data_IF_833386351230
#
_entry.id   IF_833386351230
#
_cell.length_a   1.000
_cell.length_b   1.000
_cell.length_c   1.000
_cell.angle_alpha   90.00
_cell.angle_beta   90.00
_cell.angle_gamma   90.00
#
_symmetry.space_group_name_H-M   'P 1'
#
loop_
_entity.id
_entity.type
_entity.pdbx_description
1 polymer ?
#
# COMPACT_ATOMS: atom_id res chain seq x y z
N UNK A 1 5.83 37.95 38.98
CA UNK A 1 6.76 37.55 37.91
C UNK A 1 5.75 36.69 37.00
N UNK A 2 5.59 36.79 35.69
CA UNK A 2 4.39 36.48 34.28
C UNK A 2 4.80 35.15 34.52
N UNK A 3 6.14 34.51 34.47
CA UNK A 3 7.05 32.82 34.46
C UNK A 3 7.13 32.68 35.39
N UNK A 4 6.46 31.21 35.59
CA UNK A 4 6.78 30.29 36.52
C UNK A 4 7.92 29.30 36.02
N UNK A 5 9.23 29.30 37.12
CA UNK A 5 9.83 28.06 36.25
C UNK A 5 10.57 27.53 37.51
N UNK A 6 10.71 25.76 37.51
CA UNK A 6 10.98 24.89 38.28
C UNK A 6 11.81 24.31 37.77
N UNK A 7 13.05 24.52 38.21
CA UNK A 7 14.33 23.44 37.75
C UNK A 7 14.93 22.75 38.41
N UNK A 8 15.02 21.54 38.76
CA UNK A 8 15.43 20.36 39.39
C UNK A 8 17.01 20.30 39.26
N UNK A 9 17.89 19.92 40.40
CA UNK A 9 19.56 19.42 40.42
C UNK A 9 19.91 18.97 39.12
N UNK A 10 19.35 18.00 38.84
CA UNK A 10 19.42 17.32 37.49
C UNK A 10 19.10 18.02 36.08
N UNK A 11 18.71 19.36 36.23
CA UNK A 11 18.20 19.99 34.96
C UNK A 11 17.27 19.58 34.89
N UNK A 12 16.09 19.29 34.64
CA UNK A 12 15.21 18.88 34.41
C UNK A 12 14.01 19.99 34.79
N UNK A 13 13.50 20.87 33.55
CA UNK A 13 12.80 22.32 33.98
C UNK A 13 11.29 21.88 33.60
N UNK A 14 10.19 22.46 34.16
CA UNK A 14 8.90 22.60 34.05
C UNK A 14 8.73 24.30 33.95
N UNK A 15 7.77 24.70 32.97
CA UNK A 15 8.20 26.14 33.07
C UNK A 15 6.18 26.85 32.39
N UNK A 16 5.48 27.56 32.84
CA UNK A 16 4.73 28.49 32.61
C UNK A 16 4.74 30.09 32.84
N UNK A 17 4.80 30.55 31.21
CA UNK A 17 4.83 31.88 31.16
C UNK A 17 3.93 32.47 30.56
N UNK A 18 3.17 33.58 31.16
CA UNK A 18 1.84 34.29 31.13
C UNK A 18 2.44 35.32 30.81
N UNK A 19 3.68 35.71 29.63
CA UNK A 19 3.46 36.92 29.00
C UNK A 19 2.84 36.93 28.09
N UNK A 20 2.69 38.38 27.70
CA UNK A 20 1.44 38.07 26.42
C UNK A 20 2.00 38.35 25.46
N UNK A 21 1.43 37.53 24.22
CA UNK A 21 2.19 37.22 22.93
C UNK A 21 3.37 36.49 23.17
N UNK A 22 3.84 35.79 24.37
CA UNK A 22 4.59 34.71 24.48
C UNK A 22 4.36 33.57 25.41
N UNK A 23 3.25 33.63 25.38
CA UNK A 23 2.67 32.30 26.72
C UNK A 23 3.57 31.27 26.23
N UNK A 24 3.99 30.52 27.14
CA UNK A 24 4.01 29.40 26.51
C UNK A 24 4.34 28.46 28.15
N UNK A 25 4.12 27.26 28.06
CA UNK A 25 3.98 25.75 28.72
C UNK A 25 4.99 24.71 28.39
N UNK A 26 6.33 24.96 29.15
CA UNK A 26 7.05 23.85 28.63
C UNK A 26 7.70 23.02 29.82
N UNK A 27 8.07 21.44 29.23
CA UNK A 27 8.42 20.60 29.78
C UNK A 27 10.01 20.14 29.66
N UNK A 28 10.94 19.95 29.77
CA UNK A 28 11.99 18.97 29.34
C UNK A 28 12.79 18.24 30.67
N UNK A 29 13.07 17.03 29.99
CA UNK A 29 13.94 16.31 30.87
C UNK A 29 15.54 17.23 30.49
N UNK A 30 16.25 16.55 31.47
CA UNK A 30 17.73 17.22 30.89
C UNK A 30 18.60 16.58 30.14
N UNK A 31 18.30 15.65 29.49
CA UNK A 31 18.96 14.45 28.06
C UNK A 31 18.35 15.50 26.44
N UNK A 32 17.17 17.20 26.45
CA UNK A 32 16.62 17.49 25.97
C UNK A 32 15.29 16.90 25.36
N UNK A 33 14.58 15.55 25.72
CA UNK A 33 13.06 15.46 26.08
C UNK A 33 12.24 15.76 26.19
N UNK A 34 11.43 15.98 25.69
CA UNK A 34 10.16 17.13 26.21
C UNK A 34 9.28 17.52 25.28
N UNK A 35 8.35 18.50 25.62
CA UNK A 35 7.70 19.17 25.04
C UNK A 35 7.54 20.55 25.23
N UNK A 36 6.49 21.90 24.23
CA UNK A 36 6.44 23.15 24.20
C UNK A 36 5.07 22.73 23.82
N UNK A 37 4.39 24.01 24.11
CA UNK A 37 2.92 24.21 23.37
C UNK A 37 3.53 26.18 23.40
N UNK A 38 3.44 26.70 22.35
CA UNK A 38 3.71 28.26 22.17
C UNK A 38 2.61 28.76 21.89
N UNK A 39 2.75 30.28 22.10
CA UNK A 39 1.50 30.96 21.98
C UNK A 39 0.25 31.14 20.92
N UNK A 40 0.97 30.54 19.68
CA UNK A 40 -0.33 30.03 18.76
C UNK A 40 -1.43 28.93 19.36
N UNK A 41 -1.00 28.05 20.13
CA UNK A 41 -1.17 26.98 20.76
C UNK A 41 -0.46 26.06 19.84
N UNK A 42 0.48 25.55 19.23
CA UNK A 42 1.00 24.71 18.13
C UNK A 42 1.94 24.14 19.58
N UNK A 43 1.55 22.70 19.60
CA UNK A 43 2.52 22.01 20.43
C UNK A 43 3.74 21.23 19.55
N UNK A 44 4.68 21.08 20.28
CA UNK A 44 6.13 20.53 19.71
C UNK A 44 6.59 19.46 20.89
N UNK A 45 6.54 18.43 19.92
CA UNK A 45 7.08 16.84 21.27
C UNK A 45 8.26 16.86 20.58
N UNK A 46 9.52 16.84 21.75
CA UNK A 46 10.62 16.22 20.74
C UNK A 46 11.35 14.87 22.13
N UNK A 47 11.79 13.77 21.47
CA UNK A 47 12.18 12.89 21.81
C UNK A 47 13.45 12.11 21.69
N UNK A 48 14.20 12.46 22.32
CA UNK A 48 16.22 12.37 22.23
C UNK A 48 16.56 10.96 21.61
N UNK A 49 15.48 9.66 22.02
CA UNK A 49 15.79 8.44 21.86
C UNK A 49 14.50 8.06 21.48
N UNK A 50 14.45 6.67 22.29
CA UNK A 50 12.99 5.70 21.59
C UNK A 50 12.04 6.57 22.22
N UNK A 51 10.48 6.47 21.32
CA UNK A 51 9.75 6.88 21.72
C UNK A 51 9.13 5.62 21.99
N UNK A 52 8.00 5.42 23.24
CA UNK A 52 7.21 3.83 22.99
C UNK A 52 5.83 4.41 23.84
N UNK A 53 5.21 4.03 22.85
CA UNK A 53 3.76 4.41 23.41
C UNK A 53 2.66 3.10 23.80
N UNK A 54 2.16 3.01 24.48
CA UNK A 54 1.82 1.46 25.09
C UNK A 54 -0.14 1.40 24.68
N UNK A 55 -0.61 1.39 24.64
CA UNK A 55 -2.36 1.57 24.39
C UNK A 55 -2.68 -0.09 24.58
N UNK A 56 -3.46 0.00 25.89
CA UNK A 56 -4.03 -1.30 26.27
C UNK A 56 -5.66 -1.06 26.07
N UNK A 57 -6.24 0.19 25.48
CA UNK A 57 -7.53 -0.42 24.64
C UNK A 57 -7.52 0.34 23.27
N UNK A 58 -8.22 1.66 23.36
CA UNK A 58 -8.55 2.03 21.80
C UNK A 58 -7.53 3.37 21.57
N UNK A 59 -6.92 3.62 20.36
CA UNK A 59 -6.74 4.62 20.21
C UNK A 59 -7.40 5.22 18.92
N UNK A 60 -7.87 6.75 19.32
CA UNK A 60 -8.63 7.65 18.62
C UNK A 60 -7.84 8.57 17.77
N UNK A 61 -7.36 8.67 17.06
CA UNK A 61 -6.70 9.93 16.30
C UNK A 61 -7.17 10.63 15.17
N UNK A 62 -7.89 11.92 15.30
CA UNK A 62 -8.41 12.60 14.39
C UNK A 62 -7.89 14.27 14.20
N UNK A 63 -7.48 13.92 12.48
CA UNK A 63 -6.40 15.53 11.76
C UNK A 63 -7.38 16.04 11.02
N UNK A 64 -7.76 17.42 11.02
CA UNK A 64 -8.78 18.27 10.39
C UNK A 64 -8.22 18.57 9.35
N UNK A 65 -6.44 18.56 9.20
CA UNK A 65 -5.69 18.76 8.29
C UNK A 65 -5.11 18.05 7.60
N UNK A 66 -3.81 17.81 6.85
CA UNK A 66 -2.48 17.19 6.96
C UNK A 66 -1.97 16.30 8.08
N UNK A 67 -1.85 15.29 7.59
CA UNK A 67 -0.55 13.86 8.19
C UNK A 67 0.30 13.54 7.78
N UNK A 68 1.64 14.18 8.30
CA UNK A 68 2.78 13.56 7.32
C UNK A 68 3.90 13.35 8.19
N UNK A 69 4.08 11.43 8.12
CA UNK A 69 5.37 10.83 8.61
C UNK A 69 6.22 10.72 7.63
N UNK A 70 7.41 10.93 8.32
CA UNK A 70 9.02 10.81 7.41
C UNK A 70 9.11 9.92 8.28
N UNK A 71 9.79 8.49 8.14
CA UNK A 71 10.48 7.52 8.65
C UNK A 71 11.65 7.32 7.85
N UNK A 72 13.07 7.91 8.26
CA UNK A 72 14.24 7.57 7.79
C UNK A 72 14.94 5.89 7.60
N UNK A 73 14.47 4.87 8.43
CA UNK A 73 14.82 3.43 8.25
C UNK A 73 14.00 2.39 7.67
N UNK A 74 12.72 2.76 8.18
CA UNK A 74 11.97 1.29 8.57
C UNK A 74 10.61 1.53 9.22
N UNK A 75 8.88 1.27 8.34
CA UNK A 75 7.75 1.40 8.86
C UNK A 75 7.58 -0.46 9.43
N UNK A 76 7.62 -0.70 10.14
CA UNK A 76 6.12 -2.27 10.16
C UNK A 76 5.07 -1.73 10.57
N UNK A 77 4.23 -2.25 10.18
CA UNK A 77 2.59 -2.45 10.41
C UNK A 77 2.28 -3.69 10.89
N UNK A 78 1.64 -4.60 11.62
CA UNK A 78 1.23 -5.42 12.04
C UNK A 78 -0.17 -5.22 12.67
N UNK A 79 -1.32 -5.61 12.45
CA UNK A 79 -2.45 -5.72 12.43
C UNK A 79 -3.05 -7.46 12.99
N UNK A 80 -3.79 -7.62 14.05
CA UNK A 80 -4.48 -8.80 14.43
C UNK A 80 -3.24 -9.91 14.73
N UNK A 81 -2.01 -9.71 15.86
CA UNK A 81 -1.42 -10.30 15.87
C UNK A 81 -1.70 -12.01 16.48
N UNK A 82 -3.12 -11.32 16.88
CA UNK A 82 -3.52 -12.75 17.67
C UNK A 82 -4.64 -13.52 16.66
N UNK A 83 -4.98 -13.27 15.34
CA UNK A 83 -5.31 -14.19 14.48
C UNK A 83 -7.27 -14.47 14.57
N UNK A 84 -7.65 -13.00 15.66
CA UNK A 84 -9.30 -12.67 15.46
C UNK A 84 -9.81 -12.42 14.36
N UNK A 85 -10.76 -13.52 13.87
CA UNK A 85 -11.38 -13.15 12.77
C UNK A 85 -11.90 -12.03 12.81
N UNK A 86 -12.31 -11.29 11.67
CA UNK A 86 -13.14 -9.89 11.42
C UNK A 86 -11.86 -8.20 12.13
N UNK A 87 -10.85 -9.11 12.06
CA UNK A 87 -9.66 -7.68 12.55
C UNK A 87 -8.94 -7.15 11.43
N UNK A 88 -9.46 -5.99 10.80
CA UNK A 88 -8.74 -6.09 9.24
C UNK A 88 -8.03 -4.32 9.48
N UNK A 89 -7.02 -4.77 8.75
CA UNK A 89 -5.79 -3.10 8.21
C UNK A 89 -7.15 -2.41 6.88
N UNK A 90 -7.96 -1.37 7.01
CA UNK A 90 -8.70 -0.78 6.08
C UNK A 90 -7.85 0.58 5.69
N UNK A 91 -8.06 0.84 4.32
CA UNK A 91 -7.27 1.76 3.95
C UNK A 91 -8.59 2.96 3.20
N UNK A 92 -9.14 3.70 3.27
CA UNK A 92 -10.36 4.51 2.81
C UNK A 92 -9.94 5.39 2.35
N UNK A 93 -10.29 6.20 1.02
CA UNK A 93 -9.82 7.35 0.73
C UNK A 93 -11.08 7.74 -0.35
N UNK A 94 -11.27 9.31 0.31
CA UNK A 94 -12.88 9.68 -0.39
C UNK A 94 -12.53 10.49 -1.63
N UNK A 95 -13.78 10.76 -1.95
CA UNK A 95 -14.06 11.12 -3.75
C UNK A 95 -12.85 11.91 -3.60
N UNK A 96 -12.74 11.65 -5.06
CA UNK A 96 -11.77 12.66 -5.63
C UNK A 96 -9.86 12.86 -5.51
N UNK A 97 -9.65 11.84 -4.49
CA UNK A 97 -8.44 11.51 -4.20
C UNK A 97 -8.09 10.59 -3.85
N UNK A 98 -6.47 10.15 -4.05
CA UNK A 98 -5.94 8.21 -4.43
C UNK A 98 -5.45 8.33 -3.43
N UNK A 99 -4.99 6.62 -3.23
CA UNK A 99 -3.66 5.58 -3.02
C UNK A 99 -2.67 5.76 -3.83
N UNK A 100 -1.56 6.32 -3.96
CA UNK A 100 -0.30 6.23 -4.58
C UNK A 100 0.46 5.56 -3.67
N UNK A 101 1.36 4.40 -4.22
CA UNK A 101 2.44 3.58 -3.98
C UNK A 101 3.34 3.99 -4.66
N UNK A 102 4.87 4.33 -4.32
CA UNK A 102 5.78 4.38 -5.16
C UNK A 102 7.22 4.27 -4.68
N UNK A 103 7.49 3.08 -5.53
CA UNK A 103 8.78 2.04 -4.74
C UNK A 103 10.24 2.86 -5.66
N UNK A 104 11.01 3.29 -5.22
CA UNK A 104 12.54 3.60 -5.83
C UNK A 104 13.35 2.44 -5.68
N UNK A 105 13.78 1.89 -6.69
CA UNK A 105 14.77 0.59 -6.71
C UNK A 105 14.35 -0.99 -5.99
N UNK A 106 13.32 -0.99 -5.18
CA UNK A 106 12.67 -1.87 -4.67
C UNK A 106 11.51 -2.95 -5.28
N UNK A 107 11.01 -3.57 -4.13
CA UNK A 107 9.36 -4.50 -4.91
C UNK A 107 8.42 -3.77 -4.20
N UNK A 108 6.87 -4.57 -4.55
CA UNK A 108 5.89 -4.41 -4.22
C UNK A 108 5.38 -5.52 -4.16
N UNK A 109 5.36 -6.31 -3.05
CA UNK A 109 4.88 -7.75 -2.75
C UNK A 109 3.52 -7.28 -2.00
N UNK A 110 2.72 -8.44 -3.32
CA UNK A 110 1.03 -8.77 -2.78
C UNK A 110 1.22 -10.13 -2.05
N UNK A 111 0.71 -10.64 -0.99
CA UNK A 111 0.88 -11.98 -0.81
C UNK A 111 -0.12 -12.37 0.10
N UNK A 112 -1.31 -13.49 -0.48
CA UNK A 112 -1.86 -14.22 0.95
C UNK A 112 -1.36 -15.33 1.34
N UNK A 113 -1.54 -15.63 1.87
CA UNK A 113 -0.83 -17.23 2.90
C UNK A 113 -1.56 -18.00 3.86
N UNK A 114 -1.76 -19.27 2.70
CA UNK A 114 -3.06 -20.01 3.86
C UNK A 114 -3.35 -21.37 3.32
N UNK A 115 -3.76 -22.49 3.68
CA UNK A 115 -3.96 -23.36 2.81
C UNK A 115 -5.51 -23.63 3.12
N UNK A 116 -5.98 -24.47 2.23
CA UNK A 116 -7.76 -25.09 2.23
C UNK A 116 -8.17 -23.91 2.33
N UNK A 117 -9.56 -24.33 3.56
CA UNK A 117 -10.61 -23.07 3.96
C UNK A 117 -9.68 -21.63 4.04
N UNK A 118 -8.55 -21.65 5.04
CA UNK A 118 -8.35 -20.30 5.47
C UNK A 118 -7.04 -19.88 4.46
N UNK A 119 -7.30 -20.11 3.21
CA UNK A 119 -6.65 -19.55 1.58
C UNK A 119 -7.23 -18.36 1.90
N UNK A 120 -6.51 -17.27 1.16
CA UNK A 120 -6.88 -15.40 1.17
C UNK A 120 -6.85 -15.90 -0.37
N UNK A 121 -7.73 -14.43 -0.83
CA UNK A 121 -7.26 -13.72 -2.68
C UNK A 121 -6.95 -12.68 -2.64
N UNK A 122 -6.51 -12.24 -3.58
CA UNK A 122 -6.15 -10.96 -3.85
C UNK A 122 -7.13 -10.44 -4.99
N UNK A 123 -8.30 -9.58 -4.44
CA UNK A 123 -9.33 -9.11 -5.41
C UNK A 123 -8.92 -7.79 -5.83
N UNK A 124 -8.78 -7.99 -6.84
CA UNK A 124 -8.81 -6.16 -7.87
C UNK A 124 -9.89 -5.65 -8.70
N UNK A 125 -10.60 -4.84 -8.62
CA UNK A 125 -11.77 -4.30 -9.03
C UNK A 125 -11.45 -2.97 -9.47
N UNK A 126 -11.85 -2.47 -10.20
CA UNK A 126 -11.54 -1.19 -11.09
C UNK A 126 -12.80 -1.07 -12.04
N UNK A 127 -13.56 -0.16 -11.23
CA UNK A 127 -14.70 0.72 -12.04
C UNK A 127 -14.76 1.02 -13.47
N UNK A 128 -13.43 1.36 -14.00
CA UNK A 128 -13.41 1.89 -15.19
C UNK A 128 -11.94 1.18 -15.86
N UNK A 129 -10.54 1.50 -15.52
CA UNK A 129 -9.80 1.05 -15.85
C UNK A 129 -8.79 0.54 -15.22
N UNK A 130 -8.13 -0.93 -15.63
CA UNK A 130 -7.43 -1.55 -15.15
C UNK A 130 -5.96 -1.49 -15.95
N UNK A 131 -4.95 -0.67 -15.97
CA UNK A 131 -3.71 -0.54 -16.73
C UNK A 131 -2.66 -1.07 -16.08
N UNK A 132 -1.69 -2.14 -16.73
CA UNK A 132 -0.75 -2.61 -16.18
C UNK A 132 0.32 -2.22 -17.50
N UNK A 133 1.60 -1.36 -17.01
CA UNK A 133 2.72 -1.47 -17.97
C UNK A 133 3.96 -2.30 -17.00
N UNK A 134 4.67 -3.26 -17.95
CA UNK A 134 5.40 -4.08 -17.84
C UNK A 134 6.86 -4.15 -18.62
N UNK A 135 8.07 -3.11 -18.11
CA UNK A 135 9.38 -2.95 -18.49
C UNK A 135 9.99 -4.26 -19.46
N UNK A 136 9.84 -5.25 -18.79
CA UNK A 136 10.41 -6.77 -18.93
C UNK A 136 9.79 -7.76 -19.46
N UNK A 137 9.29 -8.18 -18.50
CA UNK A 137 8.40 -9.33 -18.45
C UNK A 137 7.25 -9.38 -17.56
N UNK A 138 6.33 -10.20 -17.71
CA UNK A 138 5.00 -10.62 -16.81
C UNK A 138 4.90 -12.25 -16.95
N UNK A 139 5.16 -12.68 -15.68
CA UNK A 139 4.67 -14.33 -15.74
C UNK A 139 3.07 -14.40 -14.91
N UNK A 140 2.30 -14.99 -15.27
CA UNK A 140 1.22 -15.44 -15.06
C UNK A 140 1.04 -16.98 -14.82
N UNK A 141 1.82 -17.71 -13.97
CA UNK A 141 1.63 -18.95 -13.27
C UNK A 141 0.33 -19.37 -12.51
N UNK A 142 -0.53 -20.09 -13.08
CA UNK A 142 -1.91 -20.15 -12.15
C UNK A 142 -2.15 -21.82 -12.61
N UNK A 143 -2.16 -22.63 -11.69
CA UNK A 143 -2.29 -24.12 -11.82
C UNK A 143 -3.81 -24.46 -12.03
N UNK A 144 -4.75 -23.45 -11.55
CA UNK A 144 -6.19 -23.74 -12.33
C UNK A 144 -6.64 -23.21 -13.42
N UNK A 145 -7.69 -22.29 -13.53
CA UNK A 145 -7.82 -21.98 -14.58
C UNK A 145 -7.90 -20.42 -14.73
N UNK A 146 -7.40 -20.01 -16.01
CA UNK A 146 -7.61 -18.38 -16.39
C UNK A 146 -9.02 -18.17 -17.28
N UNK A 147 -10.12 -17.33 -16.84
CA UNK A 147 -10.59 -16.73 -17.34
C UNK A 147 -11.13 -15.75 -17.64
N UNK A 148 -10.75 -15.32 -19.05
CA UNK A 148 -11.05 -13.79 -19.31
C UNK A 148 -12.24 -13.88 -20.12
N UNK A 149 -13.09 -13.14 -19.68
CA UNK A 149 -14.65 -12.39 -20.41
C UNK A 149 -14.06 -10.96 -20.80
N UNK A 150 -14.36 -10.37 -22.35
CA UNK A 150 -14.40 -9.66 -22.70
C UNK A 150 -15.34 -9.13 -24.05
N UNK A 151 -15.89 -7.72 -24.20
CA UNK A 151 -16.65 -7.89 -25.93
C UNK A 151 -15.23 -7.93 -26.92
N UNK A 152 -14.17 -7.47 -26.43
CA UNK A 152 -13.50 -7.22 -27.60
C UNK A 152 -11.80 -7.40 -26.83
N UNK A 153 -10.96 -8.45 -27.56
CA UNK A 153 -9.64 -8.94 -27.04
C UNK A 153 -8.54 -8.75 -28.45
N UNK A 154 -7.96 -8.16 -27.84
CA UNK A 154 -6.35 -7.37 -28.84
C UNK A 154 -5.06 -7.73 -28.56
N UNK A 155 -4.78 -8.67 -28.77
CA UNK A 155 -3.75 -9.52 -28.53
C UNK A 155 -2.48 -9.10 -30.09
N UNK A 156 -1.36 -8.18 -29.99
CA UNK A 156 -0.48 -8.37 -31.04
C UNK A 156 1.00 -8.44 -30.40
N UNK A 157 2.18 -9.09 -30.61
CA UNK A 157 3.02 -9.25 -31.00
C UNK A 157 4.56 -9.04 -31.60
N UNK A 158 5.71 -8.66 -31.37
CA UNK A 158 5.85 -7.78 -32.84
C UNK A 158 6.82 -9.26 -33.14
N UNK A 159 7.66 -10.81 -32.41
CA UNK A 159 8.11 -11.75 -32.72
C UNK A 159 7.60 -12.85 -32.93
N UNK A 160 7.22 -12.90 -31.80
CA UNK A 160 6.30 -14.68 -31.94
C UNK A 160 5.10 -14.81 -30.66
N UNK A 161 3.90 -15.11 -31.21
CA UNK A 161 3.19 -16.32 -30.27
C UNK A 161 3.16 -17.45 -30.33
N UNK A 162 3.53 -18.15 -29.15
CA UNK A 162 3.60 -19.04 -29.05
C UNK A 162 2.46 -20.00 -27.65
N UNK A 163 1.66 -20.49 -28.58
CA UNK A 163 0.97 -21.69 -27.85
C UNK A 163 0.88 -23.07 -27.40
N UNK A 164 1.34 -23.70 -26.18
CA UNK A 164 1.44 -24.91 -26.31
C UNK A 164 0.01 -25.47 -25.12
N UNK A 165 -1.02 -26.59 -25.98
CA UNK A 165 -1.60 -26.77 -25.41
C UNK A 165 -2.14 -28.11 -25.88
N UNK A 166 -2.76 -29.05 -24.79
CA UNK A 166 -3.42 -30.62 -25.22
C UNK A 166 -4.19 -30.31 -26.39
N UNK A 167 -5.30 -29.36 -26.18
CA UNK A 167 -6.62 -29.31 -27.13
C UNK A 167 -6.19 -27.05 -26.97
N UNK A 168 -6.77 -26.86 -28.73
CA UNK A 168 -7.18 -25.50 -28.90
C UNK A 168 -8.75 -25.16 -29.56
N UNK A 169 -9.46 -25.23 -28.67
CA UNK A 169 -10.49 -25.05 -29.35
C UNK A 169 -11.24 -23.51 -29.76
N UNK A 170 -11.48 -22.93 -31.07
CA UNK A 170 -12.10 -22.20 -31.64
C UNK A 170 -13.17 -22.15 -31.72
N UNK A 171 -14.35 -21.73 -30.74
CA UNK A 171 -15.42 -21.56 -31.57
C UNK A 171 -16.27 -19.94 -32.01
N UNK A 172 -16.29 -20.27 -32.96
CA UNK A 172 -16.77 -18.37 -33.59
C UNK A 172 -17.88 -18.64 -35.05
N UNK A 173 -18.38 -17.48 -35.28
CA UNK A 173 -19.01 -17.70 -36.37
C UNK A 173 -17.72 -17.39 -37.86
N UNK A 174 -16.68 -17.03 -37.38
CA UNK A 174 -16.18 -16.97 -38.59
C UNK A 174 -14.42 -16.71 -37.85
N UNK A 175 -13.53 -17.70 -38.42
CA UNK A 175 -12.13 -17.51 -38.05
C UNK A 175 -11.41 -17.10 -39.39
N UNK A 176 -10.44 -15.50 -39.64
CA UNK A 176 -10.03 -15.35 -40.58
C UNK A 176 -7.88 -16.10 -39.88
N UNK A 177 -7.35 -16.20 -40.77
CA UNK A 177 -5.92 -16.34 -40.41
C UNK A 177 -5.19 -15.83 -41.76
N UNK A 178 -4.42 -14.73 -41.87
CA UNK A 178 -3.69 -14.28 -42.98
C UNK A 178 -2.71 -13.94 -42.51
N UNK A 179 -1.52 -15.02 -42.85
CA UNK A 179 -0.11 -15.45 -42.90
C UNK A 179 0.65 -14.52 -44.53
N UNK A 180 1.70 -13.64 -43.95
CA UNK A 180 2.60 -12.92 -44.64
C UNK A 180 3.05 -13.55 -45.89
N UNK A 181 3.45 -14.77 -45.56
CA UNK A 181 4.50 -15.90 -46.24
C UNK A 181 4.40 -16.87 -46.29
N UNK A 182 4.07 -17.18 -44.71
CA UNK A 182 3.51 -19.24 -45.06
C UNK A 182 2.42 -19.31 -44.21
N UNK A 183 1.89 -20.16 -44.38
CA UNK A 183 0.98 -20.86 -42.87
C UNK A 183 1.13 -22.09 -42.97
N UNK A 184 1.63 -22.61 -42.04
CA UNK A 184 1.65 -24.16 -42.00
C UNK A 184 1.12 -25.02 -40.98
N UNK A 185 -0.05 -25.59 -41.44
CA UNK A 185 -0.42 -26.74 -40.28
C UNK A 185 -0.45 -27.70 -40.52
N UNK A 186 0.33 -28.87 -39.40
CA UNK A 186 1.36 -30.25 -39.48
C UNK A 186 0.38 -30.49 -38.86
N UNK A 187 -0.59 -31.68 -39.26
CA UNK A 187 -1.59 -32.52 -38.64
C UNK A 187 -1.63 -33.86 -39.18
N UNK A 188 -1.65 -34.95 -38.20
CA UNK A 188 -1.79 -36.54 -38.67
C UNK A 188 -3.71 -36.14 -39.84
N UNK A 189 -4.72 -35.52 -38.94
CA UNK A 189 -6.07 -35.35 -40.20
C UNK A 189 -6.09 -33.38 -40.00
N UNK A 190 -6.00 -33.16 -41.17
CA UNK A 190 -6.70 -32.14 -41.53
C UNK A 190 -8.01 -31.77 -42.21
N UNK A 191 -9.14 -31.54 -41.58
CA UNK A 191 -10.60 -31.26 -42.23
C UNK A 191 -11.25 -30.28 -42.53
N UNK A 192 -11.15 -29.65 -43.64
CA UNK A 192 -11.82 -28.74 -43.97
C UNK A 192 -13.35 -28.29 -44.76
N UNK A 193 -14.02 -28.16 -43.77
CA UNK A 193 -15.80 -28.15 -44.76
C UNK A 193 -15.95 -27.02 -44.93
#
# INVERSE_FOLDING_TARGET
>A
PRNHVYESEGGHIREMDDTPDAERIHERHASGSGYEIGPDGSKVTRVKNDNYEIITNDEYCHIQGTARHTIDKGLRVRVNSQGVAGNNYNVEVGQGSSVNVEVNGGNINLTTLGTGQDAGDININASRDLNMQVGRGMNIDVKGTILESSKFKTQSTQEALTENSGTHDINTGKATINGGSEIDANASVINLN
#
